data_IF_713785898476
#
_entry.id   IF_713785898476
#
_cell.length_a   1.000
_cell.length_b   1.000
_cell.length_c   1.000
_cell.angle_alpha   90.00
_cell.angle_beta   90.00
_cell.angle_gamma   90.00
#
_symmetry.space_group_name_H-M   'P 1'
#
loop_
_entity.id
_entity.type
_entity.pdbx_description
1 polymer ?
#
# COMPACT_ATOMS: atom_id res chain seq x y z
N UNK A 1 1.65 -14.78 22.00
CA UNK A 1 1.42 -14.32 20.63
C UNK A 1 1.57 -14.81 19.31
N UNK A 2 1.06 -14.67 18.21
CA UNK A 2 0.57 -14.57 17.04
C UNK A 2 0.32 -13.85 16.37
N UNK A 3 1.39 -13.22 15.32
CA UNK A 3 1.23 -12.18 14.35
C UNK A 3 0.77 -12.99 12.57
N UNK A 4 -0.15 -12.83 12.33
CA UNK A 4 -0.23 -13.13 11.11
C UNK A 4 -0.17 -12.09 9.62
N UNK A 5 1.02 -12.04 8.76
CA UNK A 5 1.07 -11.71 7.87
C UNK A 5 1.08 -12.22 6.53
N UNK A 6 -0.57 -11.33 6.25
CA UNK A 6 -1.19 -11.35 4.63
C UNK A 6 -0.66 -10.61 3.74
N UNK A 7 0.60 -10.74 2.76
CA UNK A 7 1.25 -10.15 1.77
C UNK A 7 0.50 -10.53 0.64
N UNK A 8 0.46 -9.55 0.00
CA UNK A 8 -0.14 -9.46 -1.21
C UNK A 8 0.41 -8.75 -2.31
N UNK A 9 0.65 -8.44 -3.58
CA UNK A 9 1.34 -7.76 -4.07
C UNK A 9 0.73 -7.75 -5.99
N UNK A 10 1.12 -7.16 -6.87
CA UNK A 10 0.43 -7.20 -8.36
C UNK A 10 -0.90 -7.42 -8.61
N UNK A 11 -1.38 -6.81 -8.20
CA UNK A 11 -3.44 -7.12 -7.81
C UNK A 11 -3.58 -6.79 -9.26
N UNK A 12 -3.27 -5.31 -9.17
CA UNK A 12 -3.83 -4.40 -10.20
C UNK A 12 -5.49 -4.35 -10.63
N UNK A 13 -5.81 -3.64 -9.91
CA UNK A 13 -7.55 -3.44 -10.06
C UNK A 13 -7.59 -2.53 -11.16
N UNK A 14 -8.24 -3.05 -12.25
CA UNK A 14 -9.12 -2.55 -12.73
C UNK A 14 -10.46 -2.40 -13.79
N UNK A 15 -11.05 -1.20 -14.16
CA UNK A 15 -12.46 -1.33 -14.60
C UNK A 15 -13.00 -2.48 -15.03
N UNK A 16 -14.15 -2.96 -14.99
CA UNK A 16 -14.94 -3.67 -15.69
C UNK A 16 -14.15 -5.10 -15.53
N UNK A 17 -12.68 -5.67 -15.11
CA UNK A 17 -12.22 -6.77 -15.12
C UNK A 17 -11.16 -6.63 -13.52
N UNK A 18 -11.76 -7.26 -12.65
CA UNK A 18 -11.24 -7.89 -11.45
C UNK A 18 -11.92 -9.35 -10.95
N UNK A 19 -10.71 -10.29 -11.03
CA UNK A 19 -11.48 -11.28 -11.14
C UNK A 19 -11.18 -11.42 -9.63
N UNK A 20 -10.04 -10.69 -8.87
CA UNK A 20 -10.10 -11.12 -7.36
C UNK A 20 -10.74 -10.42 -6.70
N UNK A 21 -11.83 -9.56 -6.79
CA UNK A 21 -12.70 -9.12 -6.31
C UNK A 21 -14.09 -10.40 -6.29
N UNK A 22 -14.38 -11.27 -7.25
CA UNK A 22 -15.18 -12.17 -7.34
C UNK A 22 -14.74 -13.06 -6.28
N UNK A 23 -13.11 -13.40 -6.36
CA UNK A 23 -12.56 -14.45 -5.45
C UNK A 23 -12.02 -14.22 -4.03
N UNK A 24 -12.26 -12.80 -3.84
CA UNK A 24 -12.23 -12.15 -2.12
C UNK A 24 -12.60 -13.49 -1.12
N UNK A 25 -13.78 -14.29 -1.39
CA UNK A 25 -13.96 -15.07 -0.29
C UNK A 25 -13.40 -16.33 -0.31
N UNK A 26 -12.77 -16.59 -1.03
CA UNK A 26 -11.89 -17.93 -1.41
C UNK A 26 -10.69 -17.50 -0.60
N UNK A 27 -10.03 -15.67 -0.82
CA UNK A 27 -8.97 -15.56 -0.13
C UNK A 27 -9.35 -15.98 1.30
N UNK A 28 -10.26 -15.34 1.71
CA UNK A 28 -10.44 -15.31 3.07
C UNK A 28 -10.93 -16.86 3.61
N UNK A 29 -11.34 -17.91 2.69
CA UNK A 29 -11.69 -19.47 2.92
C UNK A 29 -10.19 -20.10 2.92
N UNK A 30 -9.30 -19.32 2.60
CA UNK A 30 -7.41 -19.84 2.41
C UNK A 30 -6.99 -19.67 3.84
N UNK A 31 -7.43 -18.60 4.11
CA UNK A 31 -6.80 -17.89 5.72
C UNK A 31 -7.17 -18.22 6.55
N UNK A 32 -8.43 -18.38 6.71
CA UNK A 32 -9.48 -18.29 8.30
C UNK A 32 -8.91 -19.51 9.26
N UNK A 33 -8.63 -20.79 8.39
CA UNK A 33 -7.95 -21.42 9.41
C UNK A 33 -6.48 -21.22 9.67
N UNK A 34 -5.55 -20.10 9.21
CA UNK A 34 -4.14 -19.86 9.45
C UNK A 34 -4.39 -18.90 10.78
N UNK A 35 -5.12 -17.63 10.20
CA UNK A 35 -5.50 -16.66 11.32
C UNK A 35 -6.54 -16.40 12.23
N UNK A 36 -6.92 -17.72 12.67
CA UNK A 36 -7.87 -18.39 13.81
C UNK A 36 -7.05 -18.38 14.89
N UNK A 37 -7.83 -17.62 15.95
CA UNK A 37 -6.69 -17.62 17.31
C UNK A 37 -5.35 -16.24 17.37
N UNK A 38 -5.22 -15.79 16.30
CA UNK A 38 -4.46 -15.08 16.02
C UNK A 38 -4.40 -13.88 17.37
N UNK A 39 -3.32 -13.31 17.72
CA UNK A 39 -3.01 -11.67 18.59
C UNK A 39 -2.84 -10.82 17.83
N UNK A 40 -2.52 -10.30 16.28
CA UNK A 40 -2.86 -9.50 15.54
C UNK A 40 -2.57 -9.95 14.24
N UNK A 41 -2.86 -9.33 12.83
CA UNK A 41 -2.84 -9.59 11.73
C UNK A 41 -2.41 -8.34 10.66
N UNK A 42 -1.60 -8.16 9.49
CA UNK A 42 -1.13 -7.08 8.78
C UNK A 42 -1.40 -8.05 7.96
N UNK A 43 -2.23 -6.61 7.24
CA UNK A 43 -1.98 -6.93 5.38
C UNK A 43 -1.31 -6.26 4.98
N UNK A 44 -0.11 -6.97 4.10
CA UNK A 44 0.78 -5.55 3.18
C UNK A 44 0.67 -6.10 2.21
N UNK A 45 0.20 -4.81 1.11
CA UNK A 45 0.21 -4.85 -0.13
C UNK A 45 1.70 -4.13 -0.96
N UNK A 46 2.35 -5.44 -1.27
CA UNK A 46 3.77 -4.59 -2.13
C UNK A 46 4.05 -4.09 -3.12
N UNK A 47 3.13 -3.31 -4.06
CA UNK A 47 3.30 -2.84 -4.85
C UNK A 47 1.89 -3.44 -6.21
N UNK A 48 2.27 -2.55 -7.05
CA UNK A 48 1.03 -2.73 -8.49
C UNK A 48 -0.53 -3.26 -7.83
N UNK A 49 -1.20 -2.25 -7.10
CA UNK A 49 -2.25 -2.16 -6.55
C UNK A 49 -3.05 -1.90 -7.82
N UNK A 50 -3.00 -0.84 -8.50
CA UNK A 50 -3.84 -0.03 -9.69
C UNK A 50 -3.12 -0.87 -11.10
N UNK A 51 -4.10 -0.74 -11.89
CA UNK A 51 -3.43 -1.13 -13.51
C UNK A 51 -2.91 -0.24 -13.64
N UNK A 52 -2.93 0.88 -13.81
CA UNK A 52 -2.69 2.38 -14.49
C UNK A 52 -2.43 3.49 -13.22
N UNK A 53 -2.72 3.33 -12.26
CA UNK A 53 -3.00 4.93 -11.34
C UNK A 53 -4.35 5.45 -11.09
N UNK A 54 -5.48 5.07 -11.80
CA UNK A 54 -6.69 5.38 -11.91
C UNK A 54 -7.24 5.81 -10.49
N UNK A 55 -8.09 6.91 -10.48
CA UNK A 55 -8.66 7.00 -9.35
C UNK A 55 -9.87 5.99 -9.22
N UNK A 56 -10.29 5.53 -10.33
CA UNK A 56 -11.77 4.65 -10.36
C UNK A 56 -10.92 3.01 -9.92
N UNK A 57 -9.73 2.73 -10.18
CA UNK A 57 -8.86 1.60 -10.18
C UNK A 57 -8.79 2.23 -8.20
N UNK A 58 -8.31 3.02 -8.11
CA UNK A 58 -8.40 2.94 -6.51
C UNK A 58 -9.32 2.82 -5.42
N UNK A 59 -10.31 3.87 -5.82
CA UNK A 59 -11.88 3.19 -5.73
C UNK A 59 -12.37 1.73 -5.65
N UNK A 60 -12.08 0.86 -6.16
CA UNK A 60 -12.47 -0.74 -6.45
C UNK A 60 -11.75 -1.26 -5.36
N UNK A 61 -10.04 -0.78 -4.81
CA UNK A 61 -9.38 -1.41 -4.27
C UNK A 61 -9.60 -1.17 -2.82
N UNK A 62 -10.11 0.15 -2.46
CA UNK A 62 -10.28 0.47 -1.26
C UNK A 62 -11.73 -0.24 -0.73
N UNK A 63 -12.75 -0.68 -1.84
CA UNK A 63 -14.09 -1.72 -1.31
C UNK A 63 -13.11 -2.79 -0.97
N UNK A 64 -12.25 -3.36 -2.28
CA UNK A 64 -11.78 -4.38 -2.01
C UNK A 64 -11.12 -4.82 -0.35
N UNK A 65 -10.20 -3.96 -0.39
CA UNK A 65 -9.17 -4.03 1.47
C UNK A 65 -10.42 -3.90 2.24
N UNK A 66 -11.15 -2.85 2.39
CA UNK A 66 -12.18 -2.30 3.30
C UNK A 66 -13.33 -3.85 3.44
N UNK A 67 -13.68 -4.53 2.77
CA UNK A 67 -14.29 -5.75 2.97
C UNK A 67 -13.43 -6.65 3.60
N UNK A 68 -12.54 -7.39 2.73
CA UNK A 68 -11.82 -7.66 3.10
C UNK A 68 -10.96 -7.85 4.94
N UNK A 69 -10.17 -6.89 5.23
CA UNK A 69 -10.37 -6.64 6.43
C UNK A 69 -10.92 -6.72 7.61
N UNK A 70 -12.28 -6.04 7.40
CA UNK A 70 -13.44 -6.39 7.87
C UNK A 70 -14.10 -7.56 7.93
N UNK A 71 -14.11 -8.35 7.67
CA UNK A 71 -14.16 -9.85 7.31
C UNK A 71 -12.92 -10.04 8.46
N UNK A 72 -11.57 -10.09 8.03
CA UNK A 72 -10.67 -10.63 8.99
C UNK A 72 -10.95 -10.35 10.28
N UNK A 73 -11.16 -8.96 10.94
CA UNK A 73 -11.44 -8.64 12.03
C UNK A 73 -12.43 -9.37 12.69
N UNK A 74 -14.04 -9.41 12.08
CA UNK A 74 -14.82 -10.17 12.68
C UNK A 74 -14.70 -11.09 12.42
N UNK A 75 -13.76 -11.96 11.84
CA UNK A 75 -13.88 -13.31 12.23
C UNK A 75 -12.49 -13.59 13.11
N UNK A 76 -11.85 -12.75 13.56
CA UNK A 76 -10.57 -12.97 14.65
C UNK A 76 -10.88 -12.83 15.78
N UNK A 77 -12.01 -11.38 15.37
CA UNK A 77 -12.30 -10.27 16.78
C UNK A 77 -10.95 -9.75 17.20
N UNK A 78 -10.27 -9.73 16.03
CA UNK A 78 -8.90 -8.58 16.87
C UNK A 78 -8.52 -7.66 15.84
N UNK A 79 -8.27 -6.67 16.08
CA UNK A 79 -7.51 -5.50 15.53
C UNK A 79 -6.41 -5.19 14.43
N UNK A 80 -6.59 -5.68 13.25
CA UNK A 80 -5.47 -6.19 12.76
C UNK A 80 -4.76 -4.15 12.17
N UNK A 81 -3.82 -4.68 11.33
CA UNK A 81 -3.36 -3.35 10.44
C UNK A 81 -3.23 -3.52 8.75
N UNK A 82 -3.58 -2.56 7.95
CA UNK A 82 -3.14 -3.03 6.73
C UNK A 82 -2.21 -1.73 6.07
N UNK A 83 -1.19 -2.33 5.31
CA UNK A 83 -0.19 -1.38 4.43
C UNK A 83 -0.16 -1.56 3.06
N UNK A 84 0.29 -0.26 2.73
CA UNK A 84 0.42 -0.30 1.29
C UNK A 84 2.00 0.30 1.10
N UNK A 85 2.74 -0.25 -0.14
CA UNK A 85 3.52 0.36 -0.86
C UNK A 85 3.07 0.55 -2.94
N UNK A 86 3.41 2.32 -3.48
CA UNK A 86 3.07 1.57 -4.96
C UNK A 86 4.02 0.79 -5.59
N UNK A 87 3.58 0.41 -6.73
CA UNK A 87 5.03 -0.22 -7.34
C UNK A 87 4.35 0.19 -8.65
N UNK A 88 5.16 0.35 -9.68
CA UNK A 88 5.53 0.95 -11.34
C UNK A 88 4.32 1.50 -11.97
N UNK A 89 2.77 0.46 -11.62
CA UNK A 89 2.04 0.31 -12.42
C UNK A 89 0.84 1.09 -11.57
N UNK A 90 0.89 1.99 -10.18
CA UNK A 90 0.19 2.58 -9.34
C UNK A 90 0.62 3.83 -10.01
N UNK A 91 1.52 4.58 -10.82
CA UNK A 91 1.75 5.80 -11.34
C UNK A 91 0.47 5.74 -12.56
N UNK A 92 0.14 6.87 -12.32
CA UNK A 92 -0.86 7.19 -13.63
C UNK A 92 -0.45 8.43 -14.03
N UNK A 93 0.60 7.60 -15.16
CA UNK A 93 1.45 8.45 -16.21
C UNK A 93 0.46 9.52 -17.11
N UNK A 94 1.23 10.61 -17.98
CA UNK A 94 0.16 11.30 -18.78
C UNK A 94 2.07 11.41 -19.10
N UNK A 95 2.45 11.68 -20.77
CA UNK A 95 3.12 11.81 -21.85
C UNK A 95 4.36 12.71 -21.37
N UNK A 96 3.15 13.69 -21.07
CA UNK A 96 4.52 15.18 -20.16
C UNK A 96 4.92 14.67 -19.64
N UNK A 97 4.49 14.81 -18.19
CA UNK A 97 4.82 14.26 -16.84
C UNK A 97 6.17 13.60 -16.95
N UNK A 98 5.89 12.08 -17.68
CA UNK A 98 6.98 10.92 -17.99
C UNK A 98 8.54 11.80 -18.51
N UNK A 99 8.22 12.08 -18.92
CA UNK A 99 9.94 13.29 -20.16
C UNK A 99 10.99 13.85 -19.05
N UNK A 100 9.61 14.52 -18.17
CA UNK A 100 10.49 15.29 -17.17
C UNK A 100 10.74 14.47 -15.72
N UNK A 101 10.07 13.79 -15.48
CA UNK A 101 10.45 12.36 -14.51
C UNK A 101 11.73 11.79 -14.81
N UNK A 102 11.89 11.59 -16.06
CA UNK A 102 12.70 10.48 -16.72
C UNK A 102 13.96 11.41 -16.31
N UNK A 103 13.78 12.62 -16.77
CA UNK A 103 15.49 13.49 -16.79
C UNK A 103 15.68 13.66 -15.16
N UNK A 104 15.11 13.66 -14.04
CA UNK A 104 15.27 13.97 -12.94
C UNK A 104 15.81 12.39 -12.27
N UNK A 105 15.29 11.36 -12.83
CA UNK A 105 15.39 9.69 -12.82
C UNK A 105 16.75 9.63 -12.61
N UNK A 106 17.53 10.25 -14.01
CA UNK A 106 18.09 9.75 -14.92
C UNK A 106 19.58 11.09 -14.20
N UNK A 107 19.29 12.13 -13.24
CA UNK A 107 19.63 13.18 -12.57
C UNK A 107 20.04 12.50 -10.86
N UNK A 108 19.13 11.80 -10.48
CA UNK A 108 19.35 10.84 -9.28
C UNK A 108 20.37 9.71 -9.46
N UNK A 109 20.25 9.00 -10.38
CA UNK A 109 21.36 8.03 -10.59
C UNK A 109 22.25 8.43 -10.76
N UNK A 110 22.83 9.26 -11.65
CA UNK A 110 24.14 9.95 -11.72
C UNK A 110 25.08 10.66 -10.73
N UNK A 111 24.16 11.79 -9.89
CA UNK A 111 24.73 12.40 -8.67
C UNK A 111 23.81 11.97 -7.11
N UNK A 112 23.06 10.99 -7.09
CA UNK A 112 22.68 10.62 -5.82
C UNK A 112 21.37 10.79 -5.74
N UNK A 113 20.84 10.86 -4.70
CA UNK A 113 19.43 11.74 -3.81
C UNK A 113 19.68 12.65 -2.99
N UNK A 114 20.69 13.05 -3.00
CA UNK A 114 20.90 14.58 -2.07
C UNK A 114 21.00 15.54 -2.62
N UNK A 115 21.18 15.86 -4.06
CA UNK A 115 20.85 16.53 -4.64
C UNK A 115 19.73 17.15 -4.93
N UNK A 116 18.35 16.43 -4.42
CA UNK A 116 17.17 16.53 -5.22
C UNK A 116 16.32 17.44 -4.27
N UNK A 117 16.01 18.14 -4.46
CA UNK A 117 15.26 19.32 -3.82
C UNK A 117 13.77 19.09 -3.80
N UNK A 118 12.89 19.20 -2.43
CA UNK A 118 11.61 18.85 -2.62
C UNK A 118 10.62 19.33 -3.57
N UNK A 119 10.98 19.99 -4.44
CA UNK A 119 10.21 20.38 -5.65
C UNK A 119 10.82 19.51 -6.48
N UNK A 120 11.87 18.81 -7.21
CA UNK A 120 12.31 18.03 -7.60
C UNK A 120 11.58 16.68 -7.60
N UNK A 121 11.21 16.60 -6.12
CA UNK A 121 10.72 14.94 -5.55
C UNK A 121 9.35 15.41 -5.62
N UNK A 122 8.66 16.43 -5.41
CA UNK A 122 7.44 16.09 -6.07
C UNK A 122 6.82 16.26 -7.18
N UNK A 123 7.85 17.05 -8.57
CA UNK A 123 7.60 16.51 -9.55
C UNK A 123 7.61 15.03 -9.89
N UNK A 124 8.59 14.42 -9.70
CA UNK A 124 9.43 13.25 -9.73
C UNK A 124 7.86 12.34 -9.05
N UNK A 125 7.49 12.25 -7.82
CA UNK A 125 6.15 11.57 -7.42
C UNK A 125 5.15 12.01 -7.89
N UNK A 126 4.61 12.88 -8.51
CA UNK A 126 3.20 13.22 -8.85
C UNK A 126 2.02 12.32 -9.65
N UNK A 127 3.34 11.10 -10.83
CA UNK A 127 2.68 10.26 -11.11
C UNK A 127 1.64 8.93 -9.96
N UNK A 128 2.38 9.65 -8.73
CA UNK A 128 1.68 8.81 -7.68
C UNK A 128 0.46 9.47 -6.80
N UNK A 129 0.20 10.89 -7.24
CA UNK A 129 -1.05 11.46 -6.30
C UNK A 129 -2.64 10.77 -6.04
N UNK A 130 -2.79 9.98 -6.99
CA UNK A 130 -4.27 9.13 -6.64
C UNK A 130 -3.31 7.64 -5.77
N UNK A 131 -2.47 7.33 -5.59
CA UNK A 131 -1.89 6.62 -4.61
C UNK A 131 -1.83 7.14 -3.39
N UNK A 132 -1.45 8.28 -3.28
CA UNK A 132 -0.98 8.78 -2.23
C UNK A 132 -2.13 9.28 -1.19
N UNK A 133 -3.25 9.88 -2.48
CA UNK A 133 -4.80 10.14 -1.92
C UNK A 133 -5.57 8.66 -1.56
N UNK A 134 -5.13 7.86 -1.77
CA UNK A 134 -5.59 6.32 -2.10
C UNK A 134 -5.16 6.51 -0.13
N UNK A 135 -3.97 6.41 0.32
CA UNK A 135 -3.28 5.89 1.14
C UNK A 135 -4.11 6.93 2.60
N UNK A 136 -3.85 8.32 2.36
CA UNK A 136 -4.84 9.26 3.11
C UNK A 136 -6.30 8.56 3.33
N UNK A 137 -6.75 7.88 2.42
CA UNK A 137 -8.22 8.00 3.08
C UNK A 137 -8.16 6.42 3.17
N UNK A 138 -7.53 5.75 3.48
CA UNK A 138 -7.19 4.44 4.07
C UNK A 138 -6.54 4.24 5.23
N UNK A 139 -5.77 5.37 5.69
CA UNK A 139 -5.51 5.67 6.87
C UNK A 139 -6.22 6.26 7.73
N UNK A 140 -7.42 7.48 6.97
CA UNK A 140 -8.56 8.02 7.52
C UNK A 140 -9.51 6.87 8.03
N UNK A 141 -9.84 6.12 7.31
CA UNK A 141 -10.77 4.98 7.28
C UNK A 141 -10.82 3.89 7.70
N UNK A 142 -9.42 3.43 8.10
CA UNK A 142 -9.44 1.41 8.40
C UNK A 142 -8.55 2.28 9.55
N UNK A 143 -8.49 1.05 10.52
CA UNK A 143 -7.59 0.98 11.72
C UNK A 143 -6.41 0.77 11.36
N UNK A 144 -5.31 1.48 11.89
CA UNK A 144 -3.50 0.80 11.78
C UNK A 144 -3.29 1.26 13.15
N UNK A 145 -3.03 0.51 14.00
CA UNK A 145 -3.03 0.65 15.11
C UNK A 145 -0.98 0.39 15.43
N UNK A 146 -0.49 1.09 14.00
CA UNK A 146 1.02 0.98 14.68
C UNK A 146 0.87 2.47 14.14
N UNK A 147 2.21 3.29 15.03
CA UNK A 147 2.68 4.28 15.03
C UNK A 147 3.66 4.64 14.16
N UNK A 148 2.92 6.02 13.36
CA UNK A 148 3.75 6.30 11.84
C UNK A 148 4.57 7.05 12.85
N UNK A 149 6.21 6.37 12.11
CA UNK A 149 7.26 7.06 13.04
C UNK A 149 8.36 8.49 11.51
N UNK A 150 8.30 7.69 10.71
CA UNK A 150 8.57 8.95 9.70
C UNK A 150 7.46 8.64 8.80
N UNK A 151 7.53 9.58 8.05
CA UNK A 151 6.26 9.83 6.70
C UNK A 151 7.05 10.80 5.79
N UNK A 152 7.53 10.51 4.28
CA UNK A 152 8.09 11.04 3.71
C UNK A 152 7.74 10.11 1.61
N UNK A 153 7.59 10.66 1.06
CA UNK A 153 6.93 10.48 -0.70
C UNK A 153 7.86 8.78 -0.89
N UNK A 154 9.31 8.99 -0.57
CA UNK A 154 10.08 7.83 -0.64
C UNK A 154 9.99 6.50 -0.11
N UNK A 155 9.48 7.13 1.54
CA UNK A 155 9.85 6.29 2.51
C UNK A 155 8.50 6.50 3.88
N UNK A 156 7.78 5.52 4.24
CA UNK A 156 7.01 5.38 5.34
C UNK A 156 7.69 4.73 6.32
N UNK A 157 8.00 4.82 7.58
CA UNK A 157 8.21 4.13 9.02
C UNK A 157 6.87 3.69 10.03
N UNK A 158 6.97 2.11 10.02
CA UNK A 158 5.65 2.34 10.84
C UNK A 158 6.61 1.47 12.11
N UNK A 159 5.78 1.86 13.18
CA UNK A 159 6.37 0.68 14.53
C UNK A 159 5.40 0.34 14.89
N UNK A 160 5.15 -0.93 15.13
CA UNK A 160 4.16 -1.96 15.88
C UNK A 160 4.81 -2.24 17.62
N UNK A 161 3.96 -2.45 18.26
CA UNK A 161 4.43 -3.19 19.50
C UNK A 161 3.32 -4.09 19.98
N UNK A 162 3.63 -5.45 19.55
CA UNK A 162 2.92 -6.43 19.96
C UNK A 162 3.09 -7.55 20.97
N UNK A 163 2.65 -7.23 22.16
CA UNK A 163 3.20 -7.99 23.19
C UNK A 163 4.52 -8.03 23.43
N UNK A 164 4.54 -6.93 23.93
CA UNK A 164 6.12 -6.47 23.91
C UNK A 164 7.38 -6.50 22.99
N UNK A 165 6.88 -7.02 21.85
CA UNK A 165 7.81 -7.29 20.70
C UNK A 165 7.96 -5.94 19.69
N UNK A 166 8.22 -5.05 19.23
CA UNK A 166 8.82 -4.14 18.68
C UNK A 166 9.09 -4.85 17.27
N UNK A 167 7.78 -4.15 16.41
CA UNK A 167 8.23 -4.83 14.67
C UNK A 167 8.39 -3.42 14.37
N UNK A 168 9.20 -3.01 13.22
CA UNK A 168 9.49 -1.85 12.40
C UNK A 168 9.16 -2.32 10.92
N UNK A 169 8.56 -1.44 10.62
CA UNK A 169 8.05 -1.81 8.50
C UNK A 169 8.45 -0.95 7.88
N UNK A 170 9.71 -1.15 6.91
CA UNK A 170 10.04 0.36 6.29
C UNK A 170 9.46 0.08 4.81
N UNK A 171 8.64 1.21 4.61
CA UNK A 171 7.56 1.44 3.33
C UNK A 171 8.22 1.82 1.69
N UNK A 172 9.22 1.04 1.34
CA UNK A 172 10.37 1.87 0.65
C UNK A 172 9.13 2.05 -0.69
N UNK A 173 8.95 3.25 -0.92
CA UNK A 173 8.31 3.56 -2.67
C UNK A 173 9.41 3.21 -3.97
N UNK A 174 9.44 2.23 -4.66
CA UNK A 174 10.05 2.13 -5.42
C UNK A 174 9.66 2.18 -6.75
N UNK A 175 8.34 3.10 -7.13
CA UNK A 175 7.92 3.06 -7.83
C UNK A 175 8.28 4.36 -9.32
#
# INVERSE_FOLDING_TARGET
>A
MTLVILHLSDIHFRENRNVIVSRRPKIFDIIKNKIRGCSNFLIVTSGDIAFSGKNEEYAIAREFFKALFKELKEYTKVDGSILFVPGNHDCKFDTKNEEVRGLILDGIKNKGLSELSEALLSICCSPLDNYFSFINSVRKHMSITGDTVFDHPLLSVIKFNFEGLLLKINLFNSA
#
